data_IF_494062436815
#
_entry.id   IF_494062436815
#
_cell.length_a   1.000
_cell.length_b   1.000
_cell.length_c   1.000
_cell.angle_alpha   90.00
_cell.angle_beta   90.00
_cell.angle_gamma   90.00
#
_symmetry.space_group_name_H-M   'P 1'
#
loop_
_entity.id
_entity.type
_entity.pdbx_description
1 polymer ?
#
# COMPACT_ATOMS: atom_id res chain seq x y z
N UNK A 1 9.95 -10.22 9.69
CA UNK A 1 8.93 -9.42 10.60
C UNK A 1 9.15 -8.00 10.00
N UNK A 2 10.32 -7.77 10.74
CA UNK A 2 10.55 -5.55 10.39
C UNK A 2 10.39 -5.50 9.11
N UNK A 3 10.65 -6.58 7.70
CA UNK A 3 10.34 -5.76 6.84
C UNK A 3 8.88 -5.41 6.63
N UNK A 4 7.91 -6.38 7.19
CA UNK A 4 6.48 -6.41 7.54
C UNK A 4 6.10 -4.75 7.88
N UNK A 5 6.61 -4.45 8.64
CA UNK A 5 6.28 -3.07 9.16
C UNK A 5 6.73 -1.93 8.89
N UNK A 6 7.59 -2.22 7.89
CA UNK A 6 8.34 -1.08 7.11
C UNK A 6 7.65 -0.69 5.69
N UNK A 7 6.85 -1.93 5.47
CA UNK A 7 6.34 -2.58 4.06
C UNK A 7 4.97 -1.26 4.34
N UNK A 8 4.50 -1.71 5.59
CA UNK A 8 3.53 -1.42 6.11
C UNK A 8 2.87 0.27 5.70
N UNK A 9 4.35 0.71 6.85
CA UNK A 9 4.23 1.73 6.72
C UNK A 9 4.20 3.10 5.76
N UNK A 10 5.69 2.43 4.63
CA UNK A 10 5.58 3.06 3.52
C UNK A 10 4.09 3.08 2.25
N UNK A 11 3.52 1.62 2.07
CA UNK A 11 2.20 1.83 1.96
C UNK A 11 1.24 3.04 1.92
N UNK A 12 0.87 2.51 3.82
CA UNK A 12 0.20 3.38 4.27
C UNK A 12 0.43 5.44 4.16
N UNK A 13 2.00 5.75 4.16
CA UNK A 13 2.13 7.15 3.60
C UNK A 13 1.41 7.61 2.63
N UNK A 14 2.13 6.48 1.37
CA UNK A 14 1.68 6.66 0.04
C UNK A 14 -0.08 6.92 -0.09
N UNK A 15 -0.56 5.78 0.45
CA UNK A 15 -2.28 6.05 0.28
C UNK A 15 -2.69 7.42 1.21
N UNK A 16 -1.97 7.81 2.20
CA UNK A 16 -2.65 9.16 2.85
C UNK A 16 -2.00 10.03 1.76
N UNK A 17 -0.90 10.02 0.93
CA UNK A 17 -0.46 11.43 0.06
C UNK A 17 -1.36 11.37 -1.02
N UNK A 18 -1.79 10.40 -0.96
CA UNK A 18 -2.88 10.59 -2.18
C UNK A 18 -4.46 10.68 -2.28
N UNK A 19 -4.70 10.62 -0.74
CA UNK A 19 -6.24 10.70 -0.66
C UNK A 19 -6.69 9.69 -0.27
N UNK A 20 -6.27 8.52 -0.21
CA UNK A 20 -6.93 7.15 -0.02
C UNK A 20 -7.22 6.67 -1.08
N UNK A 21 -6.54 7.21 -2.55
CA UNK A 21 -6.34 6.63 -3.42
C UNK A 21 -5.40 5.46 -4.19
N UNK A 22 -6.01 4.22 -3.98
CA UNK A 22 -4.97 3.29 -4.18
C UNK A 22 -4.46 2.82 -5.24
N UNK A 23 -4.78 3.58 -6.72
CA UNK A 23 -4.08 3.77 -7.94
C UNK A 23 -3.31 3.81 -7.61
N UNK A 24 -3.86 5.66 -7.31
CA UNK A 24 -2.38 6.87 -6.98
C UNK A 24 -1.10 6.14 -6.39
N UNK A 25 -1.47 5.65 -5.15
CA UNK A 25 -0.54 5.27 -4.48
C UNK A 25 0.25 4.43 -4.92
N UNK A 26 -0.25 3.32 -5.51
CA UNK A 26 0.59 2.20 -6.09
C UNK A 26 1.86 2.63 -7.01
N UNK A 27 1.25 4.17 -8.04
CA UNK A 27 2.20 4.70 -8.63
C UNK A 27 3.56 5.53 -8.77
N UNK A 28 2.56 5.88 -7.11
CA UNK A 28 3.91 6.52 -6.76
C UNK A 28 4.83 5.81 -6.10
N UNK A 29 4.83 4.77 -6.00
CA UNK A 29 5.33 3.32 -5.38
C UNK A 29 6.18 2.51 -6.89
N UNK A 30 5.84 2.42 -7.51
CA UNK A 30 6.33 1.67 -9.04
C UNK A 30 5.37 1.17 -8.67
N UNK A 31 4.67 0.49 -7.79
CA UNK A 31 4.11 -0.86 -8.30
C UNK A 31 2.34 -0.94 -8.84
N UNK A 32 2.12 -1.88 -9.56
CA UNK A 32 0.91 -1.94 -10.37
C UNK A 32 -0.25 -2.09 -9.09
N UNK A 33 -1.18 -1.58 -9.67
CA UNK A 33 -2.21 -1.48 -8.96
C UNK A 33 -2.92 -2.94 -8.58
N UNK A 34 -2.64 -4.29 -9.16
CA UNK A 34 -3.03 -5.51 -8.62
C UNK A 34 -1.68 -5.74 -7.30
N UNK A 35 -0.69 -5.28 -7.53
CA UNK A 35 0.56 -5.83 -6.68
C UNK A 35 -0.23 -4.99 -5.61
N UNK A 36 -0.30 -3.73 -5.24
CA UNK A 36 -0.93 -3.02 -4.45
C UNK A 36 -1.81 -3.97 -3.79
N UNK A 37 -2.76 -4.15 -4.08
CA UNK A 37 -3.79 -4.72 -3.65
C UNK A 37 -2.85 -6.13 -2.97
N UNK A 38 -2.65 -7.25 -4.14
CA UNK A 38 -2.14 -8.05 -3.06
C UNK A 38 -1.13 -7.70 -1.93
N UNK A 39 -0.16 -6.56 -1.68
CA UNK A 39 0.19 -6.73 -0.73
C UNK A 39 -0.59 -5.62 0.47
N UNK A 40 -1.40 -5.29 0.37
CA UNK A 40 -2.34 -4.52 0.92
C UNK A 40 -3.06 -5.99 1.91
N UNK A 41 -3.66 -6.84 1.17
CA UNK A 41 -4.18 -8.13 1.52
C UNK A 41 -3.36 -8.47 2.49
N UNK A 42 -2.03 -8.49 2.35
CA UNK A 42 -0.51 -9.59 2.96
C UNK A 42 -0.62 -8.91 4.63
N UNK A 43 -0.40 -7.40 4.21
CA UNK A 43 -0.46 -6.55 5.28
C UNK A 43 -1.22 -6.36 6.28
N UNK A 44 -2.39 -7.14 5.71
CA UNK A 44 -3.92 -6.64 6.48
C UNK A 44 -4.35 -5.21 6.36
N UNK A 45 -4.28 -4.17 5.66
CA UNK A 45 -4.70 -2.87 5.83
C UNK A 45 -5.80 -2.86 4.53
N UNK A 46 -6.02 -3.83 4.16
CA UNK A 46 -7.62 -3.90 3.40
C UNK A 46 -8.52 -3.78 3.99
N UNK A 47 -9.56 -2.82 3.77
CA UNK A 47 -10.57 -2.53 5.11
C UNK A 47 -11.73 -3.46 4.75
N UNK A 48 -12.05 -4.40 4.96
CA UNK A 48 -13.13 -5.16 4.57
C UNK A 48 -13.17 -6.26 4.49
#
# INVERSE_FOLDING_TARGET
VMMNNYERELITEAIKRNNGNISAAGRELGVSPRMMNYRMNKLGLNSK
#
